data_IF_912747406162
#
_entry.id   IF_912747406162
#
_cell.length_a   1.000
_cell.length_b   1.000
_cell.length_c   1.000
_cell.angle_alpha   90.00
_cell.angle_beta   90.00
_cell.angle_gamma   90.00
#
_symmetry.space_group_name_H-M   'P 1'
#
loop_
_entity.id
_entity.type
_entity.pdbx_description
1 polymer ?
#
# COMPACT_ATOMS: atom_id res chain seq x y z
N UNK A 1 6.08 -23.19 16.65
CA UNK A 1 5.03 -23.05 15.30
C UNK A 1 4.14 -22.11 15.02
N UNK A 2 3.00 -22.43 16.04
CA UNK A 2 1.93 -21.27 15.96
C UNK A 2 2.45 -19.80 16.31
N UNK A 3 2.79 -19.56 17.29
CA UNK A 3 3.77 -18.08 17.18
C UNK A 3 4.50 -17.42 16.69
N UNK A 4 5.35 -18.34 16.13
CA UNK A 4 6.55 -17.71 14.55
C UNK A 4 5.70 -17.28 13.34
N UNK A 5 4.57 -17.87 12.84
CA UNK A 5 3.92 -17.75 12.13
C UNK A 5 2.80 -16.22 12.13
N UNK A 6 2.81 -16.14 13.80
CA UNK A 6 1.81 -15.38 13.87
C UNK A 6 2.40 -13.79 13.92
N UNK A 7 3.41 -14.08 13.83
CA UNK A 7 4.48 -12.98 14.07
C UNK A 7 5.11 -12.69 13.20
N UNK A 8 5.65 -13.58 11.98
CA UNK A 8 5.34 -13.38 10.86
C UNK A 8 4.51 -12.53 10.11
N UNK A 9 3.14 -13.01 10.24
CA UNK A 9 1.77 -12.16 9.46
C UNK A 9 2.23 -10.44 10.66
N UNK A 10 2.30 -10.62 11.81
CA UNK A 10 2.15 -8.79 12.28
C UNK A 10 3.12 -7.97 11.64
N UNK A 11 4.22 -9.09 11.30
CA UNK A 11 5.51 -8.31 10.64
C UNK A 11 5.14 -7.72 9.67
N UNK A 12 4.35 -8.86 8.89
CA UNK A 12 3.73 -8.12 7.27
C UNK A 12 3.09 -7.04 7.54
N UNK A 13 1.92 -7.18 8.21
CA UNK A 13 1.25 -6.78 8.54
C UNK A 13 1.82 -4.56 8.47
N UNK A 14 2.75 -4.72 9.55
CA UNK A 14 3.34 -3.36 9.66
C UNK A 14 4.06 -2.96 8.58
N UNK A 15 4.52 -3.80 7.81
CA UNK A 15 5.10 -3.04 6.44
C UNK A 15 4.13 -2.80 5.70
N UNK A 16 2.93 -3.39 5.47
CA UNK A 16 1.74 -2.85 4.27
C UNK A 16 1.09 -1.58 5.28
N UNK A 17 0.91 -1.34 6.60
CA UNK A 17 0.09 -0.41 7.21
C UNK A 17 0.87 1.14 7.04
N UNK A 18 2.33 0.72 7.27
CA UNK A 18 3.29 1.76 6.95
C UNK A 18 3.47 2.10 5.26
N UNK A 19 3.34 1.10 4.40
CA UNK A 19 3.43 1.70 2.71
C UNK A 19 1.97 2.37 2.33
N UNK A 20 1.07 1.78 2.65
CA UNK A 20 -0.58 2.10 2.76
C UNK A 20 -0.82 3.76 3.08
N UNK A 21 -0.50 4.19 4.58
CA UNK A 21 -0.13 5.54 4.90
C UNK A 21 0.66 6.36 3.91
N UNK A 22 1.82 5.56 3.55
CA UNK A 22 2.60 7.01 2.85
C UNK A 22 2.04 7.62 1.49
N UNK A 23 1.92 6.12 0.65
CA UNK A 23 0.76 6.23 -0.83
C UNK A 23 -0.29 6.98 -0.45
N UNK A 24 -1.08 6.70 0.62
CA UNK A 24 -2.50 7.37 0.66
C UNK A 24 -2.17 8.80 1.00
N UNK A 25 -0.94 9.29 2.02
CA UNK A 25 -0.83 10.90 2.28
C UNK A 25 0.16 11.29 0.58
N UNK A 26 0.64 10.64 -0.32
CA UNK A 26 0.86 10.77 -1.30
C UNK A 26 -0.65 11.35 -2.20
N UNK A 27 -0.93 10.03 -2.59
CA UNK A 27 -2.38 10.37 -3.39
C UNK A 27 -3.17 11.71 -2.87
N UNK A 28 -3.26 11.75 -1.79
CA UNK A 28 -3.95 12.42 -0.82
C UNK A 28 -3.86 14.26 -1.28
N UNK A 29 -2.30 14.67 -1.08
CA UNK A 29 -1.48 15.64 -1.60
C UNK A 29 -1.34 16.05 -3.11
N UNK A 30 -1.52 14.99 -4.48
CA UNK A 30 -1.62 15.33 -5.51
C UNK A 30 -3.14 15.54 -5.63
N UNK A 31 -4.12 15.20 -5.52
CA UNK A 31 -5.22 14.89 -5.56
C UNK A 31 -5.79 16.68 -5.23
N UNK A 32 -5.92 16.53 -3.70
CA UNK A 32 -6.55 17.66 -3.12
C UNK A 32 -5.58 18.55 -2.63
N UNK A 33 -4.69 18.93 -2.59
CA UNK A 33 -3.92 20.32 -2.48
C UNK A 33 -4.00 21.17 -3.86
N UNK A 34 -3.81 22.26 -3.18
CA UNK A 34 -3.82 23.16 -4.24
C UNK A 34 -2.18 24.15 -5.03
N UNK A 35 -1.13 23.81 -3.87
CA UNK A 35 -0.02 24.00 -4.24
C UNK A 35 0.64 24.24 -4.81
N UNK A 36 1.86 24.84 -5.55
CA UNK A 36 2.91 24.60 -6.52
C UNK A 36 3.62 23.55 -6.47
N UNK A 37 3.80 22.84 -4.86
CA UNK A 37 4.69 22.15 -4.99
C UNK A 37 3.73 20.54 -4.60
N UNK A 38 2.76 20.59 -4.87
CA UNK A 38 1.87 19.10 -4.11
C UNK A 38 2.34 18.20 -4.99
N UNK A 39 3.19 17.92 -6.01
CA UNK A 39 3.74 16.99 -6.78
C UNK A 39 5.10 16.62 -6.47
N UNK A 40 5.48 17.50 -5.80
CA UNK A 40 6.99 17.47 -5.34
C UNK A 40 6.68 16.69 -3.87
N UNK A 41 6.13 17.22 -2.86
CA UNK A 41 5.86 16.87 -2.02
C UNK A 41 5.05 15.54 -1.84
N UNK A 42 3.96 14.94 -3.13
CA UNK A 42 3.31 14.19 -3.10
C UNK A 42 4.98 12.64 -3.69
N UNK A 43 5.60 13.09 -4.69
CA UNK A 43 7.07 12.41 -4.99
C UNK A 43 7.51 11.77 -3.61
N UNK A 44 7.90 12.47 -2.77
CA UNK A 44 8.59 12.19 -1.34
C UNK A 44 8.09 11.27 -0.61
N UNK A 45 6.47 11.44 -0.07
CA UNK A 45 6.03 10.18 0.16
C UNK A 45 5.77 9.24 -0.63
N UNK A 46 5.43 9.06 -1.84
CA UNK A 46 5.53 7.91 -2.52
C UNK A 46 6.92 7.27 -2.83
N UNK A 47 8.04 8.38 -2.65
CA UNK A 47 9.51 7.49 -2.50
C UNK A 47 9.53 6.58 -1.16
N UNK A 48 9.19 7.44 0.08
CA UNK A 48 8.94 6.59 1.56
C UNK A 48 8.03 5.56 1.53
N UNK A 49 6.85 5.08 0.80
CA UNK A 49 6.01 3.99 0.46
C UNK A 49 6.87 2.92 -0.05
N UNK A 50 7.40 3.82 -1.54
CA UNK A 50 7.80 2.38 -1.96
C UNK A 50 9.32 1.71 -1.56
N UNK A 51 10.08 1.91 -0.92
CA UNK A 51 10.77 1.85 0.38
C UNK A 51 10.70 0.45 0.98
N UNK A 52 8.97 1.17 1.65
CA UNK A 52 8.28 0.25 2.99
C UNK A 52 8.05 -0.99 1.43
N UNK A 53 7.16 -0.61 0.60
CA UNK A 53 6.63 -1.72 -0.37
C UNK A 53 7.55 -2.73 -0.78
N UNK A 54 8.90 -2.62 -1.12
CA UNK A 54 10.04 -3.19 -1.42
C UNK A 54 10.60 -4.32 -0.41
N UNK A 55 10.67 -3.90 0.98
CA UNK A 55 10.73 -4.50 1.93
C UNK A 55 9.46 -5.62 2.75
N UNK A 56 8.11 -5.00 1.91
CA UNK A 56 6.90 -5.90 2.35
C UNK A 56 6.91 -7.05 1.48
N UNK A 57 7.46 -6.55 0.44
CA UNK A 57 7.61 -7.84 -1.13
C UNK A 57 8.62 -8.62 -0.55
N UNK A 58 9.47 -8.33 -0.39
CA UNK A 58 11.22 -9.07 -0.01
C UNK A 58 10.27 -10.10 1.15
N UNK A 59 9.94 -9.54 2.62
CA UNK A 59 9.77 -10.45 3.63
C UNK A 59 8.60 -11.40 3.17
N UNK A 60 7.84 -10.79 2.41
CA UNK A 60 6.45 -11.99 2.32
C UNK A 60 7.16 -13.09 1.18
N UNK A 61 8.05 -12.89 0.40
CA UNK A 61 8.58 -14.12 -0.64
C UNK A 61 9.42 -14.61 -0.19
N UNK A 62 10.54 -14.08 1.38
CA UNK A 62 11.09 -15.28 1.94
C UNK A 62 10.42 -15.84 3.10
N UNK A 63 9.21 -15.89 3.09
CA UNK A 63 8.35 -17.02 4.30
C UNK A 63 7.04 -17.38 3.40
N UNK A 64 7.14 -18.24 2.33
CA UNK A 64 6.20 -19.08 2.02
C UNK A 64 4.72 -19.50 2.76
N UNK A 65 5.30 -19.67 4.04
CA UNK A 65 3.60 -20.16 5.07
C UNK A 65 3.11 -18.56 4.89
N UNK A 66 3.20 -17.50 4.67
CA UNK A 66 2.78 -16.25 4.77
C UNK A 66 1.38 -16.50 2.84
N UNK A 67 1.81 -17.47 2.35
CA UNK A 67 1.22 -16.52 0.96
C UNK A 67 -0.43 -16.62 1.08
N UNK A 68 -0.75 -15.58 0.44
CA UNK A 68 -2.13 -15.67 0.33
C UNK A 68 -2.52 -14.85 -0.59
N UNK A 69 -3.74 -14.72 -1.30
CA UNK A 69 -4.61 -14.07 -2.08
C UNK A 69 -4.93 -12.87 -1.71
N UNK A 70 -4.95 -12.80 -0.82
CA UNK A 70 -5.00 -11.39 0.12
C UNK A 70 -3.88 -10.19 0.06
N UNK A 71 -2.90 -11.04 0.35
CA UNK A 71 -1.47 -10.14 0.14
C UNK A 71 -0.88 -10.48 -1.58
N UNK A 72 -1.33 -11.12 -2.10
CA UNK A 72 -0.82 -11.18 -3.60
C UNK A 72 -1.94 -9.73 -3.99
N UNK A 73 -2.84 -9.40 -4.26
CA UNK A 73 -3.74 -8.64 -4.49
C UNK A 73 -3.79 -7.47 -3.71
N UNK A 74 -2.86 -7.36 -2.78
CA UNK A 74 -2.60 -5.94 -2.05
C UNK A 74 -1.23 -5.68 -3.10
N UNK A 75 0.10 -6.78 -3.14
CA UNK A 75 1.41 -6.04 -4.39
C UNK A 75 0.81 -5.98 -5.47
N UNK A 76 -0.27 -6.23 -6.32
CA UNK A 76 -0.58 -6.02 -7.48
C UNK A 76 -1.53 -5.01 -7.54
N UNK A 77 -2.53 -4.43 -6.41
CA UNK A 77 -2.98 -2.83 -6.23
C UNK A 77 -2.40 -1.83 -6.02
N UNK A 78 -1.22 -2.20 -4.92
CA UNK A 78 0.00 -1.06 -5.14
C UNK A 78 0.60 -0.53 -6.44
N UNK A 79 0.89 -1.75 -7.21
CA UNK A 79 2.28 -1.63 -8.28
C UNK A 79 0.94 -0.70 -9.49
N UNK A 80 -0.29 -1.14 -9.36
CA UNK A 80 -1.47 -0.24 -10.35
C UNK A 80 -1.74 1.31 -10.06
N UNK A 81 -1.44 1.38 -8.47
CA UNK A 81 -1.54 2.69 -7.65
C UNK A 81 0.00 3.48 -7.64
N UNK A 82 1.19 2.82 -7.58
CA UNK A 82 2.04 3.72 -7.92
C UNK A 82 2.39 4.10 -9.17
N UNK A 83 2.05 3.56 -10.44
CA UNK A 83 2.34 3.65 -11.76
C UNK A 83 1.13 4.80 -12.09
N UNK A 84 0.00 4.13 -11.35
CA UNK A 84 -1.14 6.01 -11.93
C UNK A 84 -0.63 7.45 -10.72
N UNK A 85 0.22 6.93 -9.93
CA UNK A 85 0.44 8.27 -9.28
C UNK A 85 1.69 9.05 -9.80
N UNK A 86 2.30 8.13 -10.54
CA UNK A 86 3.82 8.32 -10.78
C UNK A 86 3.29 9.11 -12.26
N UNK A 87 2.24 8.76 -13.14
CA UNK A 87 1.44 9.02 -14.53
C UNK A 87 1.10 10.64 -14.12
N UNK A 88 0.67 10.94 -12.99
CA UNK A 88 -0.02 12.19 -12.55
C UNK A 88 0.73 13.11 -11.94
N UNK A 89 1.88 12.68 -11.43
CA UNK A 89 2.99 13.62 -11.01
C UNK A 89 3.30 14.10 -11.94
N UNK A 90 3.99 13.35 -13.01
CA UNK A 90 4.78 13.61 -14.01
C UNK A 90 4.07 14.47 -15.20
N UNK A 91 3.22 14.36 -15.30
CA UNK A 91 2.14 15.26 -16.50
C UNK A 91 1.26 16.47 -15.56
N UNK A 92 1.69 16.53 -14.34
CA UNK A 92 1.02 17.43 -13.70
C UNK A 92 -0.51 17.46 -13.87
N UNK A 93 -1.25 16.22 -13.96
CA UNK A 93 -2.67 15.80 -14.80
C UNK A 93 -3.77 16.10 -13.48
N UNK A 94 -4.25 17.86 -14.23
CA UNK A 94 -5.10 18.30 -13.25
C UNK A 94 -6.43 17.13 -13.11
N UNK A 95 -6.87 16.07 -13.87
CA UNK A 95 -7.75 15.21 -13.57
C UNK A 95 -7.88 13.83 -13.29
N UNK A 96 -7.32 13.40 -11.43
CA UNK A 96 -6.96 12.70 -11.08
C UNK A 96 -8.20 11.22 -10.67
N UNK A 97 -9.10 12.04 -11.73
CA UNK A 97 -10.05 10.57 -11.53
C UNK A 97 -9.94 9.13 -11.44
N UNK A 98 -8.91 8.59 -12.04
CA UNK A 98 -8.22 7.30 -12.24
C UNK A 98 -7.66 7.11 -10.71
N UNK A 99 -7.19 8.29 -10.44
CA UNK A 99 -5.80 8.16 -9.40
C UNK A 99 -7.13 7.63 -8.11
N UNK A 100 -7.87 8.65 -8.44
CA UNK A 100 -9.14 8.30 -7.39
C UNK A 100 -9.63 7.22 -7.33
N UNK A 101 -9.97 6.31 -8.32
CA UNK A 101 -10.78 5.12 -8.70
C UNK A 101 -9.54 3.91 -8.08
N UNK A 102 -8.23 4.35 -8.22
CA UNK A 102 -6.66 3.25 -7.80
C UNK A 102 -6.80 3.47 -6.03
N UNK A 103 -7.11 4.25 -5.80
CA UNK A 103 -6.77 4.49 -4.49
C UNK A 103 -7.92 3.86 -3.29
N UNK A 104 -9.24 3.64 -4.07
CA UNK A 104 -10.02 3.18 -3.58
C UNK A 104 -10.34 1.73 -3.56
N UNK A 105 -9.71 1.35 -4.89
CA UNK A 105 -9.29 -0.04 -4.77
C UNK A 105 -8.32 -0.35 -4.10
N UNK A 106 -7.13 -0.05 -3.86
CA UNK A 106 -6.34 -0.02 -3.05
C UNK A 106 -6.46 -0.14 -1.47
N UNK A 107 -7.01 0.36 -1.21
CA UNK A 107 -8.00 0.62 0.07
C UNK A 107 -9.26 -0.52 0.54
N UNK A 108 -9.59 -1.09 -0.36
CA UNK A 108 -10.49 -1.99 -0.11
C UNK A 108 -9.47 -3.58 0.33
N UNK A 109 -8.29 -3.39 -0.47
CA UNK A 109 -7.74 -4.45 -0.13
C UNK A 109 -6.80 -4.37 1.07
N UNK A 110 -6.19 -3.38 1.83
CA UNK A 110 -6.26 -2.70 3.27
C UNK A 110 -6.79 -3.15 4.03
N UNK A 111 -8.29 -3.16 3.91
CA UNK A 111 -9.21 -3.60 4.65
C UNK A 111 -9.24 -4.96 4.49
N UNK A 112 -9.31 -5.87 3.41
CA UNK A 112 -9.14 -6.98 3.16
C UNK A 112 -8.08 -7.74 4.17
N UNK A 113 -6.80 -7.10 4.28
CA UNK A 113 -6.04 -7.79 5.08
C UNK A 113 -6.09 -7.29 6.18
N UNK A 114 -6.99 -6.61 6.77
CA UNK A 114 -6.84 -6.76 8.18
C UNK A 114 -8.39 -7.46 8.87
N UNK A 115 -9.16 -7.68 7.67
CA UNK A 115 -10.66 -8.55 8.09
C UNK A 115 -9.52 -9.84 8.25
N UNK A 116 -8.63 -10.29 7.34
CA UNK A 116 -7.54 -11.68 7.33
C UNK A 116 -6.93 -11.79 8.56
N UNK A 117 -6.18 -10.80 9.23
CA UNK A 117 -5.58 -10.77 10.20
C UNK A 117 -6.43 -10.79 11.45
N UNK A 118 -7.30 -10.01 11.88
CA UNK A 118 -8.52 -10.39 12.45
C UNK A 118 -9.13 -11.86 12.94
N UNK A 119 -9.14 -12.16 11.77
CA UNK A 119 -10.05 -13.90 11.85
C UNK A 119 -8.83 -14.66 12.43
N UNK A 120 -7.64 -14.71 11.64
CA UNK A 120 -6.49 -15.10 12.23
C UNK A 120 -5.72 -15.28 13.53
N UNK A 121 -5.86 -13.71 14.55
CA UNK A 121 -6.39 -13.36 15.71
C UNK A 121 -6.85 -14.21 16.74
N UNK A 122 -8.44 -14.43 16.01
CA UNK A 122 -9.63 -14.78 16.62
C UNK A 122 -9.84 -16.36 16.88
N UNK A 123 -8.92 -16.78 16.15
CA UNK A 123 -8.88 -18.30 15.45
C UNK A 123 -8.11 -19.18 16.96
N UNK A 124 -8.12 -19.11 17.90
CA UNK A 124 -7.39 -19.23 19.08
C UNK A 124 -8.45 -20.67 19.81
#
# INVERSE_FOLDING_TARGET
MHNELKFKIIELQSFIQKTYSDIKTACDIAIYQENTSKYLISLGFLNKSYMTYIEAKRFYRENEELVSVEFDNFFDAYDKLEHELKQVISREDKNPSLLHSRLDQFQQKIENINDLIKVLENAR
#
